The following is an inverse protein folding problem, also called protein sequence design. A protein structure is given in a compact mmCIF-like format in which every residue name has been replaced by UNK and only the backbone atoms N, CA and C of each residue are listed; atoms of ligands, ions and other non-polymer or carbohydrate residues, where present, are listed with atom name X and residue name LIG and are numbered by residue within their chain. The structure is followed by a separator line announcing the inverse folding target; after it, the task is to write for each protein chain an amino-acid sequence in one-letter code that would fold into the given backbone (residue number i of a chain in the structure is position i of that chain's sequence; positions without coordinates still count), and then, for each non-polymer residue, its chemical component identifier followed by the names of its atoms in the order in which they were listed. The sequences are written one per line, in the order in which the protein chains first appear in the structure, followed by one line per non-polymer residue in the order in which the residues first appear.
data_IF_041729453565
#
_entry.id   IF_041729453565
#
_cell.length_a   1.000
_cell.length_b   1.000
_cell.length_c   1.000
_cell.angle_alpha   90.00
_cell.angle_beta   90.00
_cell.angle_gamma   90.00
#
_symmetry.space_group_name_H-M   'P 1'
#
loop_
_entity.id
_entity.type
_entity.pdbx_description
1 polymer ?
#
# COMPACT_ATOMS: atom_id res chain seq x y z
N UNK A 1 -33.02 -33.46 43.48
CA UNK A 1 -31.49 -33.56 42.81
C UNK A 1 -31.92 -34.31 41.71
N UNK A 2 -31.99 -33.23 40.47
CA UNK A 2 -31.64 -34.28 39.68
C UNK A 2 -30.25 -34.45 39.10
N UNK A 3 -29.74 -35.44 38.66
CA UNK A 3 -27.62 -35.51 38.36
C UNK A 3 -27.88 -34.51 37.37
N UNK A 4 -27.13 -33.93 36.60
CA UNK A 4 -26.54 -33.10 35.59
C UNK A 4 -26.00 -34.59 34.70
N UNK A 5 -26.64 -34.60 33.66
CA UNK A 5 -26.39 -35.02 32.40
C UNK A 5 -24.54 -35.18 32.23
N UNK A 6 -24.70 -36.55 32.02
CA UNK A 6 -23.31 -36.99 31.81
C UNK A 6 -22.62 -36.45 30.31
N UNK A 7 -21.93 -35.38 30.11
CA UNK A 7 -21.09 -34.66 29.00
C UNK A 7 -20.12 -35.72 28.55
N UNK A 8 -20.16 -36.06 27.54
CA UNK A 8 -19.37 -37.30 27.45
C UNK A 8 -18.17 -36.51 27.07
N UNK A 9 -16.65 -37.85 27.26
CA UNK A 9 -15.82 -36.96 26.66
C UNK A 9 -15.29 -36.78 25.66
N UNK A 10 -14.93 -35.32 25.56
CA UNK A 10 -14.13 -34.56 23.94
C UNK A 10 -13.34 -35.76 23.69
N UNK A 11 -13.35 -35.79 22.24
CA UNK A 11 -12.36 -36.27 21.36
C UNK A 11 -10.80 -36.00 21.15
N UNK A 12 -10.01 -36.94 21.55
CA UNK A 12 -8.78 -36.04 21.94
C UNK A 12 -8.33 -35.72 20.72
N UNK A 13 -8.68 -35.53 19.63
CA UNK A 13 -7.97 -34.69 18.45
C UNK A 13 -8.85 -34.27 17.21
N UNK A 14 -10.29 -34.21 17.90
CA UNK A 14 -11.25 -33.17 17.10
C UNK A 14 -12.21 -32.68 17.51
N UNK A 15 -12.43 -31.20 17.31
CA UNK A 15 -13.93 -31.16 17.61
C UNK A 15 -15.13 -31.67 17.19
N UNK A 16 -15.60 -31.51 18.20
CA UNK A 16 -17.17 -32.55 18.30
C UNK A 16 -18.08 -32.25 17.43
N UNK A 17 -18.68 -33.22 16.60
CA UNK A 17 -19.65 -33.08 15.40
C UNK A 17 -20.47 -32.02 15.44
N UNK A 18 -20.46 -31.01 14.01
CA UNK A 18 -21.02 -29.19 13.99
C UNK A 18 -20.28 -28.94 14.51
N UNK A 19 -19.04 -28.58 15.13
CA UNK A 19 -17.68 -27.76 15.55
C UNK A 19 -16.93 -27.74 14.29
N UNK A 20 -16.68 -28.36 13.20
CA UNK A 20 -16.55 -27.92 11.69
C UNK A 20 -17.04 -26.37 11.56
N UNK A 21 -16.24 -25.69 12.00
CA UNK A 21 -16.17 -24.27 10.99
C UNK A 21 -16.10 -24.16 9.38
N UNK A 22 -16.96 -24.83 8.74
CA UNK A 22 -17.18 -24.47 7.84
C UNK A 22 -17.23 -22.69 7.79
N UNK A 23 -15.90 -21.93 7.65
CA UNK A 23 -16.00 -20.54 7.51
C UNK A 23 -16.23 -20.05 5.87
N UNK A 24 -17.73 -20.36 5.69
CA UNK A 24 -17.28 -18.90 4.65
C UNK A 24 -17.07 -17.95 5.33
N UNK A 25 -16.19 -17.11 5.17
CA UNK A 25 -15.50 -15.87 5.83
C UNK A 25 -16.64 -15.09 4.92
N UNK A 26 -17.05 -14.29 5.78
CA UNK A 26 -18.41 -13.33 5.80
C UNK A 26 -17.70 -12.14 4.66
N UNK A 27 -18.29 -12.05 3.45
CA UNK A 27 -17.63 -10.54 2.70
C UNK A 27 -17.91 -9.12 3.60
N UNK A 28 -18.37 -9.45 4.92
CA UNK A 28 -18.19 -8.35 5.66
C UNK A 28 -17.22 -8.02 6.37
N UNK A 29 -16.65 -8.99 7.39
CA UNK A 29 -15.60 -9.31 7.97
C UNK A 29 -14.12 -8.83 6.98
N UNK A 30 -14.31 -9.44 5.66
CA UNK A 30 -13.03 -9.20 4.47
C UNK A 30 -12.99 -7.68 4.37
N UNK A 31 -14.10 -7.17 3.50
CA UNK A 31 -14.14 -5.44 4.08
C UNK A 31 -13.64 -4.95 5.06
N UNK A 32 -14.36 -5.74 6.25
CA UNK A 32 -13.63 -4.71 7.85
C UNK A 32 -12.09 -4.85 7.58
N UNK A 33 -11.44 -6.07 7.64
CA UNK A 33 -10.23 -6.10 7.47
C UNK A 33 -9.25 -4.98 6.28
N UNK A 34 -10.10 -5.42 4.63
CA UNK A 34 -9.30 -4.24 4.28
C UNK A 34 -9.35 -2.88 4.87
N UNK A 35 -10.28 -2.10 5.21
CA UNK A 35 -10.59 -0.67 5.46
C UNK A 35 -9.54 -0.92 6.95
N UNK A 36 -9.70 -1.72 7.92
CA UNK A 36 -8.22 -1.68 9.23
C UNK A 36 -7.59 -1.61 8.23
N UNK A 37 -6.50 -2.51 8.00
CA UNK A 37 -5.44 -2.40 7.03
C UNK A 37 -4.69 -1.42 6.18
N UNK A 38 -5.98 -0.57 5.76
CA UNK A 38 -5.35 0.71 5.00
C UNK A 38 -5.52 1.41 5.96
N UNK A 39 -6.14 1.96 7.16
CA UNK A 39 -6.35 2.97 7.92
C UNK A 39 -5.08 2.74 9.19
N UNK A 40 -5.09 1.57 10.06
CA UNK A 40 -3.66 1.30 10.00
C UNK A 40 -2.24 1.71 9.41
N UNK A 41 -1.95 1.40 8.04
CA UNK A 41 -0.85 1.58 7.57
C UNK A 41 -0.80 3.31 7.21
N UNK A 42 -2.16 3.70 6.79
CA UNK A 42 -2.01 5.19 6.71
C UNK A 42 -2.53 6.23 7.87
N UNK A 43 -1.71 5.72 8.95
CA UNK A 43 -2.47 6.28 10.36
C UNK A 43 -0.88 7.11 10.34
N UNK A 44 -0.83 8.08 10.71
CA UNK A 44 0.63 9.12 11.30
C UNK A 44 -0.14 9.99 12.15
N UNK A 45 1.41 10.19 13.51
CA UNK A 45 0.49 10.53 14.91
C UNK A 45 -0.59 10.22 15.40
N UNK A 46 -1.02 8.76 15.01
CA UNK A 46 -2.25 8.43 15.76
C UNK A 46 -3.38 8.73 15.14
N UNK A 47 -3.70 9.61 13.66
CA UNK A 47 -4.77 9.54 12.97
C UNK A 47 -4.41 9.10 11.64
N UNK A 48 -5.32 9.04 10.86
CA UNK A 48 -5.19 8.73 9.63
C UNK A 48 -5.58 10.05 8.71
N UNK A 49 -4.66 10.03 7.70
CA UNK A 49 -3.82 11.04 6.75
C UNK A 49 -4.34 10.57 5.18
N UNK A 50 -4.48 11.72 4.77
CA UNK A 50 -4.06 11.50 3.05
C UNK A 50 -3.17 11.26 2.68
N UNK A 51 -2.86 10.48 2.47
CA UNK A 51 -1.12 10.12 1.87
C UNK A 51 -0.53 11.02 0.68
N UNK A 52 -1.26 11.95 0.05
CA UNK A 52 -0.75 12.91 -0.56
C UNK A 52 -0.47 14.56 0.14
N UNK A 53 -1.69 14.96 0.73
CA UNK A 53 -1.98 16.07 1.53
C UNK A 53 -1.93 16.01 3.06
N UNK A 54 -1.83 15.06 3.64
CA UNK A 54 -1.78 15.38 4.94
C UNK A 54 -3.17 15.02 5.52
N UNK A 55 -3.93 15.70 4.97
CA UNK A 55 -5.50 15.89 5.51
C UNK A 55 -6.17 14.82 6.64
N UNK A 56 -6.38 15.12 7.77
CA UNK A 56 -6.84 14.10 8.26
C UNK A 56 -8.17 13.98 9.36
N UNK A 57 -9.05 14.87 8.06
CA UNK A 57 -10.57 14.99 8.55
C UNK A 57 -11.28 13.42 8.30
N UNK A 58 -11.64 12.55 9.25
CA UNK A 58 -12.21 11.13 8.74
C UNK A 58 -13.40 11.12 8.40
N UNK A 59 -13.91 12.17 7.65
CA UNK A 59 -15.01 12.61 7.76
C UNK A 59 -15.44 12.66 5.69
N UNK A 60 -13.78 13.06 5.64
CA UNK A 60 -13.26 13.68 3.76
C UNK A 60 -12.69 12.70 3.60
N UNK A 61 -12.17 11.16 4.15
CA UNK A 61 -11.16 10.93 4.22
C UNK A 61 -11.87 9.62 3.08
N UNK A 62 -11.36 9.06 2.54
CA UNK A 62 -11.89 7.56 1.23
C UNK A 62 -11.06 6.79 0.98
N UNK A 63 -11.25 5.64 0.94
CA UNK A 63 -10.32 4.45 0.74
C UNK A 63 -10.13 4.50 -1.23
N UNK A 64 -9.59 5.07 -1.52
CA UNK A 64 -9.14 5.26 -3.33
C UNK A 64 -8.66 3.74 -3.61
N UNK A 65 -9.49 2.89 -4.53
CA UNK A 65 -9.15 1.65 -4.83
C UNK A 65 -8.16 1.99 -6.30
N UNK A 66 -6.65 1.42 -6.37
CA UNK A 66 -5.94 1.56 -7.62
C UNK A 66 -6.47 0.85 -8.67
N UNK A 67 -6.51 -0.50 -8.47
CA UNK A 67 -7.80 -1.14 -9.36
C UNK A 67 -8.99 -1.19 -8.98
N UNK A 68 -9.99 -0.52 -10.00
CA UNK A 68 -11.54 -0.17 -9.56
C UNK A 68 -12.49 -1.62 -8.49
N UNK A 69 -12.79 -1.92 -7.85
CA UNK A 69 -13.58 -2.98 -6.80
C UNK A 69 -14.54 -3.96 -7.86
N UNK A 70 -14.77 -3.00 -8.83
CA UNK A 70 -15.78 -3.72 -10.18
C UNK A 70 -14.73 -4.17 -10.94
N UNK A 71 -13.44 -4.37 -11.01
CA UNK A 71 -13.20 -4.74 -11.97
C UNK A 71 -12.26 -6.32 -11.81
N UNK A 72 -13.14 -6.91 -11.51
CA UNK A 72 -12.60 -8.25 -11.11
C UNK A 72 -11.46 -9.56 -12.10
N UNK A 73 -12.37 -9.05 -13.65
CA UNK A 73 -11.25 -9.71 -14.60
C UNK A 73 -10.01 -9.07 -14.47
N UNK A 74 -10.13 -7.73 -14.53
CA UNK A 74 -8.52 -7.47 -14.28
C UNK A 74 -7.56 -7.43 -13.17
N UNK A 75 -8.63 -7.85 -12.02
CA UNK A 75 -7.39 -8.14 -11.12
C UNK A 75 -7.33 -9.97 -11.17
N UNK A 76 -7.70 -10.45 -12.12
CA UNK A 76 -7.62 -12.23 -12.24
C UNK A 76 -6.38 -12.40 -13.34
N UNK A 77 -6.97 -11.49 -14.32
CA UNK A 77 -5.28 -11.25 -14.93
C UNK A 77 -3.91 -10.79 -15.00
N UNK A 78 -4.08 -9.93 -13.53
CA UNK A 78 -2.93 -9.64 -13.45
C UNK A 78 -2.56 -10.80 -11.65
N UNK A 79 -2.96 -11.48 -11.14
CA UNK A 79 -3.04 -12.76 -10.37
C UNK A 79 -2.26 -13.76 -11.94
N UNK A 80 -2.60 -14.12 -12.59
CA UNK A 80 -2.24 -15.20 -13.74
C UNK A 80 -0.75 -14.43 -14.46
N UNK A 81 -0.70 -13.07 -14.49
CA UNK A 81 0.20 -12.87 -15.13
C UNK A 81 1.25 -13.30 -14.14
N UNK A 82 1.21 -12.97 -13.15
CA UNK A 82 2.48 -12.72 -11.58
C UNK A 82 2.34 -11.57 -11.55
N UNK A 83 1.81 -10.59 -11.69
CA UNK A 83 1.95 -9.12 -11.09
C UNK A 83 1.30 -8.51 -9.84
N UNK A 84 0.77 -9.91 -9.21
CA UNK A 84 0.28 -9.57 -7.93
C UNK A 84 0.40 -11.33 -7.54
N UNK A 85 0.41 -11.31 -6.04
CA UNK A 85 0.30 -12.26 -5.85
C UNK A 85 -0.77 -13.26 -6.37
N UNK A 86 -0.42 -14.89 -6.83
CA UNK A 86 -1.55 -15.83 -6.51
C UNK A 86 -2.52 -15.86 -5.55
N UNK A 87 -1.89 -15.63 -4.20
CA UNK A 87 -2.52 -16.07 -2.88
C UNK A 87 -2.95 -14.68 -2.75
N UNK A 88 -3.07 -13.43 -3.54
CA UNK A 88 -3.49 -12.27 -3.19
C UNK A 88 -5.48 -12.42 -3.10
N UNK A 89 -5.74 -11.70 -2.28
CA UNK A 89 -7.50 -11.75 -2.23
C UNK A 89 -8.28 -11.84 -3.40
N UNK A 90 -9.20 -12.59 -3.63
CA UNK A 90 -10.18 -13.50 -5.23
C UNK A 90 -10.67 -11.89 -5.66
N UNK A 91 -11.37 -11.27 -4.53
CA UNK A 91 -11.52 -9.99 -4.75
C UNK A 91 -11.20 -8.68 -4.67
N UNK A 92 -10.56 -7.69 -5.65
CA UNK A 92 -9.98 -6.37 -5.53
C UNK A 92 -10.70 -5.17 -4.02
N UNK A 93 -11.62 -5.89 -3.68
CA UNK A 93 -12.10 -5.02 -2.88
C UNK A 93 -11.59 -5.58 -1.75
N UNK A 94 -11.45 -6.58 -1.35
CA UNK A 94 -11.06 -7.11 -0.14
C UNK A 94 -9.26 -7.22 0.47
N UNK A 95 -8.30 -6.67 -0.50
CA UNK A 95 -7.17 -6.90 -0.66
C UNK A 95 -6.25 -5.55 0.12
N UNK A 96 -6.04 -5.09 0.92
CA UNK A 96 -5.35 -3.94 1.82
C UNK A 96 -4.61 -3.13 0.84
N UNK A 97 -3.64 -4.13 0.08
CA UNK A 97 -2.61 -3.39 -0.59
C UNK A 97 -3.24 -2.98 -2.38
N UNK A 98 -4.61 -3.17 -2.33
CA UNK A 98 -5.06 -2.65 -4.13
C UNK A 98 -5.66 -1.25 -3.49
N UNK A 99 -5.70 -0.76 -1.88
CA UNK A 99 -6.07 0.73 -1.72
C UNK A 99 -5.16 2.18 -0.97
N UNK A 100 -5.36 2.91 -1.13
CA UNK A 100 -4.84 3.76 -0.47
C UNK A 100 -5.55 5.50 0.33
N UNK A 101 -5.26 5.54 0.86
CA UNK A 101 -6.15 6.54 2.02
C UNK A 101 -5.65 8.19 1.24
N UNK A 102 -6.82 8.77 0.90
CA UNK A 102 -6.87 10.23 0.29
C UNK A 102 -8.37 10.94 0.46
N UNK A 103 -7.82 11.72 0.56
CA UNK A 103 -8.66 13.17 1.02
C UNK A 103 -9.94 13.05 -0.27
N UNK A 104 -10.72 13.46 -0.75
CA UNK A 104 -12.36 13.46 -1.43
C UNK A 104 -11.54 14.00 -2.76
N UNK A 105 -10.75 15.20 -2.19
CA UNK A 105 -10.55 16.00 -3.58
C UNK A 105 -9.17 14.82 -4.17
N UNK A 106 -8.59 14.75 -3.96
CA UNK A 106 -7.54 13.60 -4.36
C UNK A 106 -7.48 12.38 -5.12
N UNK A 107 -8.84 11.57 -3.67
CA UNK A 107 -9.67 10.65 -4.81
C UNK A 107 -10.29 10.88 -5.59
N UNK A 108 -11.06 11.88 -6.01
CA UNK A 108 -11.74 12.33 -7.16
C UNK A 108 -10.52 12.54 -8.39
N UNK A 109 -9.73 13.29 -8.29
CA UNK A 109 -8.62 13.01 -9.20
C UNK A 109 -7.90 12.36 -9.41
N UNK A 110 -7.81 11.07 -8.67
CA UNK A 110 -7.22 9.66 -8.87
C UNK A 110 -8.11 8.85 -9.45
N UNK A 111 -9.08 8.85 -9.21
CA UNK A 111 -10.51 8.01 -10.47
C UNK A 111 -10.43 8.30 -11.15
N UNK A 112 -10.50 10.05 -11.57
CA UNK A 112 -10.81 10.78 -13.24
C UNK A 112 -9.66 10.94 -14.22
N UNK A 113 -8.16 10.31 -13.90
CA UNK A 113 -7.13 9.85 -14.44
C UNK A 113 -6.32 11.04 -14.40
N UNK A 114 -6.45 11.86 -13.54
CA UNK A 114 -5.90 13.57 -13.68
C UNK A 114 -4.43 13.55 -13.65
N UNK A 115 -3.76 12.37 -12.20
CA UNK A 115 -2.42 11.84 -12.13
C UNK A 115 -2.06 10.55 -11.94
N UNK A 116 -0.98 10.36 -11.37
CA UNK A 116 -0.45 8.76 -10.99
C UNK A 116 0.58 9.03 -10.57
N UNK A 117 0.18 8.03 -9.72
CA UNK A 117 1.25 7.26 -8.73
C UNK A 117 2.27 6.41 -9.16
N UNK A 118 3.73 7.11 -9.02
CA UNK A 118 4.72 6.26 -9.98
C UNK A 118 5.71 5.75 -8.71
N UNK A 119 6.01 3.91 -8.33
CA UNK A 119 6.83 3.73 -7.46
C UNK A 119 8.30 3.80 -8.02
N UNK A 120 9.55 4.34 -7.80
CA UNK A 120 10.80 4.61 -8.16
C UNK A 120 11.42 3.85 -7.07
N UNK A 121 12.03 2.66 -7.85
CA UNK A 121 12.87 1.24 -6.67
C UNK A 121 13.97 1.92 -6.37
N UNK A 122 14.89 2.69 -7.27
CA UNK A 122 16.36 2.76 -6.30
C UNK A 122 16.10 3.95 -5.39
N UNK A 123 15.24 4.94 -5.48
CA UNK A 123 15.28 5.37 -3.80
C UNK A 123 13.64 4.98 -2.77
N UNK A 124 13.54 4.15 -3.11
CA UNK A 124 12.30 3.33 -2.72
C UNK A 124 11.06 4.32 -2.03
N UNK A 125 10.51 5.14 -3.08
CA UNK A 125 9.65 5.75 -2.66
C UNK A 125 8.53 5.92 -3.62
N UNK A 126 7.40 6.57 -3.31
CA UNK A 126 6.45 6.53 -4.39
C UNK A 126 5.88 7.73 -4.68
N UNK A 127 5.74 8.74 -6.11
CA UNK A 127 5.78 10.32 -5.89
C UNK A 127 4.58 9.96 -6.81
N UNK A 128 4.06 11.44 -6.96
CA UNK A 128 2.77 12.01 -7.69
C UNK A 128 3.36 12.62 -8.63
N UNK A 129 2.71 12.24 -10.00
CA UNK A 129 3.18 12.71 -10.93
C UNK A 129 1.61 13.38 -11.52
N UNK A 130 1.69 14.79 -11.69
CA UNK A 130 0.69 15.63 -12.12
C UNK A 130 0.85 15.05 -13.71
N UNK A 131 -0.33 14.37 -14.66
CA UNK A 131 0.19 14.03 -16.09
C UNK A 131 -1.03 15.31 -16.96
N UNK A 132 -1.83 15.56 -15.98
CA UNK A 132 -3.18 16.30 -16.54
C UNK A 132 -2.71 17.92 -16.93
N UNK A 133 -1.65 17.97 -15.90
CA UNK A 133 -1.15 19.26 -16.07
C UNK A 133 -2.15 20.28 -14.89
N UNK A 134 -2.77 20.17 -13.86
CA UNK A 134 -3.88 20.28 -13.06
C UNK A 134 -2.96 21.15 -12.46
N UNK A 135 -3.89 22.45 -12.39
CA UNK A 135 -2.87 23.50 -11.42
C UNK A 135 -3.52 23.18 -9.87
N UNK A 136 -4.17 22.49 -9.51
CA UNK A 136 -4.59 21.99 -8.08
C UNK A 136 -3.22 20.94 -7.70
N UNK A 137 -2.91 20.37 -8.75
CA UNK A 137 -1.84 19.21 -8.61
C UNK A 137 -0.65 19.86 -8.50
N UNK A 138 -0.32 20.84 -8.92
CA UNK A 138 0.54 21.23 -9.34
C UNK A 138 2.06 21.14 -8.16
N UNK A 139 1.54 21.42 -6.72
CA UNK A 139 1.95 21.61 -5.46
C UNK A 139 2.15 20.02 -5.01
N UNK A 140 1.85 19.07 -5.81
CA UNK A 140 2.03 17.79 -5.26
C UNK A 140 3.13 16.59 -6.42
N UNK A 141 3.43 17.58 -7.48
CA UNK A 141 3.73 17.17 -9.04
C UNK A 141 5.65 16.90 -8.38
N UNK A 142 6.15 15.70 -8.54
CA UNK A 142 7.21 15.41 -8.59
C UNK A 142 7.79 15.12 -6.67
N UNK A 143 7.14 14.99 -5.83
CA UNK A 143 6.82 14.86 -4.81
C UNK A 143 6.53 13.48 -3.78
N UNK A 144 6.97 13.37 -3.56
CA UNK A 144 7.13 11.62 -3.06
C UNK A 144 6.06 11.18 -1.85
N UNK A 145 5.11 10.44 -1.68
CA UNK A 145 3.86 10.40 -0.79
C UNK A 145 3.93 9.94 0.70
N UNK A 146 3.31 9.57 1.47
CA UNK A 146 3.09 9.30 2.61
C UNK A 146 3.31 7.43 2.37
N UNK A 147 4.04 6.25 1.60
CA UNK A 147 3.75 5.49 1.30
C UNK A 147 4.65 4.83 1.84
N UNK A 148 4.78 3.84 2.82
CA UNK A 148 6.07 3.27 3.43
C UNK A 148 5.80 1.20 3.22
N UNK A 149 6.82 1.88 2.02
CA UNK A 149 7.24 0.50 1.40
C UNK A 149 7.86 -1.24 2.18
N UNK A 150 8.37 -0.46 3.65
CA UNK A 150 8.39 -1.57 4.11
C UNK A 150 6.69 -2.25 5.02
N UNK A 151 5.50 -1.47 4.85
CA UNK A 151 4.57 -2.10 5.59
C UNK A 151 3.99 -3.07 4.82
N UNK A 152 3.44 -4.43 5.52
CA UNK A 152 2.99 -5.79 5.41
C UNK A 152 1.86 -5.52 4.05
N UNK A 153 1.33 -4.45 4.54
CA UNK A 153 -0.16 -3.92 3.46
C UNK A 153 0.62 -2.74 2.41
N UNK A 154 1.47 -2.52 2.46
CA UNK A 154 2.03 -1.37 0.68
C UNK A 154 1.31 -1.81 -0.16
N UNK A 155 0.67 -0.93 -0.96
CA UNK A 155 0.41 -1.08 -1.97
C UNK A 155 1.37 -2.27 -2.72
N UNK A 156 1.15 -2.41 -3.81
CA UNK A 156 2.00 -3.36 -4.53
C UNK A 156 1.92 -2.30 -5.37
N UNK A 157 3.44 -2.05 -6.10
CA UNK A 157 3.77 -0.87 -7.13
C UNK A 157 3.14 -1.57 -8.47
N UNK A 158 3.16 -2.86 -8.51
CA UNK A 158 1.97 -3.16 -10.13
C UNK A 158 1.44 -2.79 -10.43
N UNK A 159 0.41 -2.33 -9.20
CA UNK A 159 -0.23 -1.95 -9.54
C UNK A 159 -0.83 -0.34 -10.07
N UNK A 160 -0.09 0.29 -9.80
CA UNK A 160 0.28 1.71 -10.13
C UNK A 160 0.76 2.14 -11.38
N UNK A 161 1.25 0.89 -11.92
CA UNK A 161 1.59 0.64 -13.61
C UNK A 161 0.15 0.56 -14.13
N UNK A 162 -0.79 -0.13 -13.77
CA UNK A 162 -1.58 -0.25 -14.50
C UNK A 162 -3.02 0.82 -14.96
N UNK A 163 -2.62 1.78 -13.51
CA UNK A 163 -3.12 3.22 -13.43
C UNK A 163 -2.55 4.12 -13.66
N UNK A 164 -1.23 4.37 -13.74
CA UNK A 164 -0.60 5.07 -15.17
C UNK A 164 -1.09 4.85 -16.35
N UNK A 165 -0.93 3.68 -17.04
CA UNK A 165 -0.99 3.39 -17.89
C UNK A 165 -2.61 3.76 -18.55
N UNK A 166 -3.85 3.70 -17.50
CA UNK A 166 -5.00 4.58 -18.03
C UNK A 166 -4.46 6.11 -17.81
N UNK A 167 -3.80 6.79 -16.69
CA UNK A 167 -3.78 8.33 -17.16
C UNK A 167 -3.12 8.67 -18.23
N UNK A 168 -2.07 8.22 -18.63
CA UNK A 168 -1.54 8.40 -20.08
C UNK A 168 -2.93 8.21 -21.36
N UNK A 169 -3.46 6.97 -21.02
CA UNK A 169 -4.73 6.62 -22.46
C UNK A 169 -5.73 7.81 -22.32
N UNK A 170 -6.01 8.54 -21.09
CA UNK A 170 -7.12 9.48 -20.78
C UNK A 170 -6.50 10.92 -21.35
N UNK A 171 -4.95 11.09 -21.46
CA UNK A 171 -4.45 12.50 -21.85
C UNK A 171 -3.22 11.85 -22.98
N UNK A 172 -3.80 11.32 -24.21
CA UNK A 172 -2.49 11.44 -24.92
C UNK A 172 -1.82 11.88 -25.83
N UNK A 173 -2.30 13.09 -25.32
CA UNK A 173 -1.25 14.87 -25.98
C UNK A 173 -0.45 15.09 -25.13
N UNK A 174 -0.42 14.92 -23.84
CA UNK A 174 0.58 15.10 -22.51
C UNK A 174 2.10 14.28 -23.05
N UNK A 175 2.99 15.25 -23.01
CA UNK A 175 4.44 14.65 -23.27
C UNK A 175 4.79 13.43 -22.75
N UNK A 176 5.32 12.38 -23.06
CA UNK A 176 5.13 10.92 -22.84
C UNK A 176 6.11 10.53 -21.16
N UNK A 177 7.37 12.24 -21.21
CA UNK A 177 8.19 12.00 -20.19
C UNK A 177 7.68 13.25 -19.22
N UNK A 178 7.02 13.34 -18.54
CA UNK A 178 6.81 14.51 -17.52
C UNK A 178 8.50 15.16 -17.07
N UNK A 179 8.28 16.68 -16.40
CA UNK A 179 9.53 16.67 -15.86
C UNK A 179 9.39 16.31 -14.36
N UNK A 180 11.18 15.61 -14.07
CA UNK A 180 10.88 15.17 -13.03
C UNK A 180 12.29 15.44 -11.80
N UNK A 181 12.28 15.62 -10.71
CA UNK A 181 12.96 15.55 -9.58
C UNK A 181 14.13 14.39 -10.04
N UNK A 182 15.26 14.47 -10.06
CA UNK A 182 16.06 13.29 -9.80
C UNK A 182 15.76 12.96 -8.54
N UNK A 183 15.98 13.57 -7.39
CA UNK A 183 15.95 13.22 -5.90
C UNK A 183 14.18 14.05 -5.43
N UNK A 184 13.39 12.79 -5.78
CA UNK A 184 11.93 13.84 -4.98
C UNK A 184 12.21 13.94 -3.79
N UNK A 185 11.72 14.83 -3.53
CA UNK A 185 11.48 15.66 -1.45
C UNK A 185 9.90 15.34 -1.21
N UNK A 186 10.33 14.95 -0.09
CA UNK A 186 8.70 14.02 0.73
C UNK A 186 7.58 15.67 0.63
N UNK A 187 6.53 15.04 0.62
CA UNK A 187 5.50 16.20 0.54
C UNK A 187 5.54 17.20 1.31
N UNK A 188 5.15 18.24 1.64
CA UNK A 188 5.70 19.75 2.93
C UNK A 188 4.68 19.15 3.80
N UNK A 189 3.76 18.41 3.39
CA UNK A 189 3.09 18.09 5.27
C UNK A 189 3.70 16.99 5.69
N UNK A 190 4.35 16.17 4.80
CA UNK A 190 5.45 15.20 5.84
C UNK A 190 6.50 15.47 6.63
N UNK A 191 7.15 16.82 5.93
CA UNK A 191 7.95 17.74 6.09
C UNK A 191 7.31 18.83 7.78
N UNK A 192 6.38 19.39 7.14
CA UNK A 192 6.14 20.13 8.60
C UNK A 192 5.79 19.65 9.75
N UNK A 193 4.53 18.64 9.50
CA UNK A 193 4.49 17.65 10.23
C UNK A 193 5.44 16.53 11.50
N UNK A 194 6.35 16.55 10.48
CA UNK A 194 7.60 15.62 11.79
C UNK A 194 7.24 13.97 11.55
N UNK A 195 6.25 13.34 10.27
CA UNK A 195 5.93 12.42 10.45
C UNK A 195 6.58 11.36 9.99
N UNK A 196 7.95 12.00 9.13
CA UNK A 196 9.16 11.36 8.80
C UNK A 196 10.70 11.24 9.71
N UNK A 197 10.96 10.17 9.99
CA UNK A 197 12.25 9.97 10.17
C UNK A 197 13.43 9.75 9.53
N UNK A 198 14.32 10.68 9.31
CA UNK A 198 15.34 10.72 8.44
C UNK A 198 16.28 9.77 9.04
N UNK A 199 16.70 9.65 10.35
CA UNK A 199 17.65 8.55 11.09
C UNK A 199 17.14 7.28 10.58
N UNK A 200 15.94 6.91 11.20
CA UNK A 200 15.32 5.28 10.52
C UNK A 200 14.95 5.20 9.11
N UNK A 201 14.39 5.98 8.67
CA UNK A 201 13.82 6.50 7.59
C UNK A 201 13.15 5.42 7.07
N UNK A 202 11.72 5.94 8.64
CA UNK A 202 10.44 5.41 8.40
C UNK A 202 9.19 6.51 9.11
N UNK A 203 8.78 5.98 8.51
CA UNK A 203 7.34 6.84 9.15
C UNK A 203 6.91 6.82 10.71
N UNK A 204 6.89 7.82 11.55
CA UNK A 204 5.98 8.13 12.57
C UNK A 204 4.66 8.00 12.89
N UNK A 205 3.98 6.28 13.55
CA UNK A 205 2.82 6.15 13.34
C UNK A 205 2.24 6.50 14.37
N UNK A 206 3.22 6.50 15.72
CA UNK A 206 2.44 6.56 17.13
C UNK A 206 2.31 8.17 17.50
N UNK A 207 1.16 8.97 18.17
CA UNK A 207 1.61 9.82 18.80
C UNK A 207 2.86 9.99 19.88
N UNK A 208 3.80 11.08 19.73
CA UNK A 208 4.66 11.29 20.29
C UNK A 208 3.96 11.35 21.96
N UNK A 209 4.64 10.88 23.36
CA UNK A 209 3.78 10.93 24.02
C UNK A 209 3.75 12.88 24.64
N UNK A 210 2.83 13.39 25.58
CA UNK A 210 2.47 15.01 25.30
C UNK A 210 4.19 15.42 25.68
N UNK A 211 4.69 15.75 25.87
CA UNK A 211 5.73 16.51 26.19
C UNK A 211 5.52 17.90 26.47
N UNK A 212 5.51 17.79 28.00
CA UNK A 212 5.20 18.90 28.76
C UNK A 212 7.04 19.67 28.76
N UNK A 213 7.44 20.17 27.51
CA UNK A 213 8.11 21.22 27.05
C UNK A 213 8.05 21.41 25.85
N UNK A 214 7.97 23.02 25.63
CA UNK A 214 7.83 23.70 24.51
C UNK A 214 9.49 24.02 23.91
N UNK A 215 9.76 24.40 22.57
CA UNK A 215 10.54 24.94 21.72
C UNK A 215 11.95 24.10 21.59
N UNK A 216 11.72 23.52 20.02
CA UNK A 216 12.92 23.37 19.41
C UNK A 216 12.54 23.94 17.56
N UNK A 217 13.25 25.07 17.48
CA UNK A 217 12.93 25.76 16.04
C UNK A 217 14.06 24.57 15.24
N UNK A 218 13.04 24.70 13.85
CA UNK A 218 13.76 23.79 12.70
C UNK A 218 14.84 24.65 11.98
N UNK A 219 15.80 24.19 11.88
CA UNK A 219 17.29 24.61 11.28
C UNK A 219 16.63 24.29 9.63
N UNK A 220 16.98 25.29 8.70
CA UNK A 220 16.99 25.01 7.28
C UNK A 220 18.32 24.21 7.38
N UNK A 221 18.74 22.81 6.61
CA UNK A 221 20.22 22.56 6.35
C UNK A 221 19.52 22.36 5.01
N UNK A 222 20.90 23.36 4.06
CA UNK A 222 21.24 22.54 2.39
C UNK A 222 21.90 21.54 2.26
N UNK A 223 21.52 20.59 1.25
CA UNK A 223 22.73 19.35 0.93
C UNK A 223 23.44 19.96 -0.17
N UNK A 224 24.29 18.88 -0.14
CA UNK A 224 25.63 19.44 -1.29
C UNK A 224 24.94 18.90 -2.80
N UNK A 225 25.36 19.19 -3.46
CA UNK A 225 25.45 18.43 -5.39
C UNK A 225 26.77 17.58 -5.38
N UNK A 226 26.23 16.63 -5.84
CA UNK A 226 27.30 15.86 -6.70
C UNK A 226 26.34 15.48 -8.00
N UNK A 227 27.71 15.12 -8.89
CA UNK A 227 27.57 15.52 -10.45
C UNK A 227 27.07 14.58 -11.32
N UNK A 228 26.05 14.59 -11.94
CA UNK A 228 25.96 13.87 -13.39
C UNK A 228 25.98 12.59 -13.47
N UNK A 229 25.39 11.60 -13.32
CA UNK A 229 25.43 10.32 -14.53
C UNK A 229 23.91 10.65 -15.69
N UNK A 230 24.32 10.33 -17.15
CA UNK A 230 23.24 11.08 -18.21
C UNK A 230 22.32 10.34 -18.03
N UNK A 231 21.41 11.37 -18.16
CA UNK A 231 20.05 11.24 -19.43
C UNK A 231 19.80 9.71 -19.44
N UNK A 232 19.06 9.23 -18.33
CA UNK A 232 17.69 8.29 -18.66
C UNK A 232 16.22 8.74 -18.04
N UNK A 233 15.49 9.62 -18.57
CA UNK A 233 14.17 10.07 -17.73
C UNK A 233 13.58 8.88 -17.12
N UNK A 234 13.53 9.04 -15.75
CA UNK A 234 12.96 7.64 -14.81
C UNK A 234 11.53 7.39 -15.56
N UNK A 235 10.79 8.64 -16.46
CA UNK A 235 9.32 8.43 -16.35
C UNK A 235 9.05 7.99 -17.52
N UNK A 236 10.26 7.70 -19.17
CA UNK A 236 9.83 6.78 -20.20
C UNK A 236 9.00 5.44 -19.88
N UNK A 237 7.98 4.88 -20.43
CA UNK A 237 7.28 3.76 -20.01
C UNK A 237 8.29 3.12 -21.15
N UNK A 238 9.17 2.11 -20.82
CA UNK A 238 10.33 1.34 -20.66
C UNK A 238 9.29 -0.35 -20.55
N UNK A 239 10.13 -1.24 -21.14
CA UNK A 239 9.92 -2.75 -20.84
C UNK A 239 10.68 -2.75 -19.44
N UNK A 240 11.96 -2.33 -19.78
CA UNK A 240 12.82 -2.61 -18.39
C UNK A 240 12.70 -1.92 -17.28
N UNK A 241 11.67 -0.83 -17.37
CA UNK A 241 11.59 -0.20 -16.09
C UNK A 241 10.07 -1.05 -15.57
N UNK A 242 9.34 -1.28 -16.07
CA UNK A 242 8.01 -2.58 -15.81
C UNK A 242 8.70 -3.49 -15.33
N UNK A 243 9.46 -4.33 -16.16
CA UNK A 243 10.71 -5.04 -14.85
C UNK A 243 11.17 -5.46 -13.80
N UNK A 244 11.73 -3.71 -13.77
CA UNK A 244 12.84 -3.45 -12.57
C UNK A 244 11.60 -3.06 -11.35
N UNK A 245 10.55 -2.49 -11.85
CA UNK A 245 9.19 -2.55 -11.14
C UNK A 245 8.13 -3.58 -10.03
N UNK A 246 8.26 -4.51 -11.57
CA UNK A 246 7.74 -6.12 -10.72
C UNK A 246 8.82 -6.65 -9.93
N UNK A 247 10.11 -6.77 -10.46
CA UNK A 247 11.30 -7.60 -9.49
C UNK A 247 11.05 -7.21 -8.21
N UNK A 248 11.11 -5.47 -8.02
CA UNK A 248 10.85 -4.66 -6.54
C UNK A 248 9.50 -5.24 -5.81
N UNK A 249 8.65 -5.29 -6.71
CA UNK A 249 7.46 -5.69 -5.94
C UNK A 249 7.29 -7.14 -4.99
N UNK A 250 7.89 -7.73 -6.43
CA UNK A 250 7.81 -9.40 -5.75
C UNK A 250 9.08 -9.34 -4.35
N UNK A 251 9.95 -8.33 -4.38
CA UNK A 251 10.68 -7.92 -3.53
C UNK A 251 10.01 -7.69 -2.28
N UNK A 252 8.72 -6.90 -2.36
CA UNK A 252 8.62 -6.41 -1.06
C UNK A 252 7.99 -7.27 0.09
N UNK A 253 7.96 -6.66 1.58
CA UNK A 253 7.78 -6.72 2.64
C UNK A 253 6.21 -7.39 1.82
N UNK A 254 5.29 -6.78 1.52
CA UNK A 254 3.85 -6.78 1.56
C UNK A 254 3.78 -8.06 0.11
N UNK A 255 3.94 -8.28 -0.68
CA UNK A 255 4.50 -9.87 -1.52
C UNK A 255 4.27 -10.68 -0.36
N UNK A 256 5.65 -10.63 0.41
CA UNK A 256 5.35 -11.81 1.27
C UNK A 256 4.47 -12.09 2.34
N UNK A 257 4.09 -10.85 3.11
CA UNK A 257 2.88 -10.88 3.90
C UNK A 257 1.26 -11.74 2.92
N UNK A 258 1.08 -11.04 1.59
CA UNK A 258 0.18 -11.51 1.07
C UNK A 258 0.31 -12.94 0.95
N UNK A 259 1.21 -13.93 0.53
CA UNK A 259 1.66 -15.39 0.74
C UNK A 259 1.26 -15.69 1.28
N UNK A 260 1.89 -15.63 2.83
CA UNK A 260 1.52 -16.08 4.32
C UNK A 260 0.25 -15.98 4.56
N UNK A 261 -0.60 -14.57 4.15
CA UNK A 261 -2.48 -14.33 4.42
C UNK A 261 -3.03 -15.49 3.56
N UNK A 262 -2.53 -15.91 2.54
CA UNK A 262 -3.23 -16.43 1.77
C UNK A 262 -3.16 -17.68 1.20
N UNK A 263 -1.98 -18.41 2.08
CA UNK A 263 -1.70 -19.58 2.19
C UNK A 263 -2.93 -20.50 3.02
N UNK A 264 -3.80 -21.28 2.92
CA UNK A 264 -4.33 -21.98 3.33
C UNK A 264 -3.60 -23.18 4.51
N UNK A 265 -3.14 -22.78 5.79
CA UNK A 265 -3.24 -23.44 6.85
C UNK A 265 -3.78 -24.75 7.38
N UNK A 266 -3.83 -25.36 6.33
CA UNK A 266 -5.09 -26.99 6.60
C UNK A 266 -3.64 -28.16 6.73
N UNK A 267 -3.61 -28.37 7.92
CA UNK A 267 -2.90 -29.62 7.74
C UNK A 267 -2.37 -29.89 9.39
N UNK A 268 -1.07 -30.63 9.55
CA UNK A 268 -0.85 -30.57 11.25
C UNK A 268 0.32 -29.45 11.45
N UNK A 269 0.85 -29.35 12.91
CA UNK A 269 1.03 -28.44 13.26
C UNK A 269 2.95 -28.59 12.15
N UNK A 270 2.93 -29.64 12.41
CA UNK A 270 4.21 -29.89 11.81
C UNK A 270 4.23 -29.53 10.02
N UNK A 271 3.15 -30.05 9.76
CA UNK A 271 3.10 -29.46 8.24
C UNK A 271 2.96 -28.24 7.68
N UNK A 272 2.32 -26.99 8.91
CA UNK A 272 2.13 -25.79 8.67
C UNK A 272 3.60 -25.26 9.00
N UNK A 273 4.55 -25.74 9.85
CA UNK A 273 5.72 -25.71 10.13
C UNK A 273 6.49 -25.47 8.70
N UNK A 274 6.90 -26.31 8.14
CA UNK A 274 7.33 -26.71 7.01
C UNK A 274 6.96 -26.14 5.97
N UNK A 275 5.60 -25.56 5.56
CA UNK A 275 5.26 -24.65 4.92
C UNK A 275 5.56 -23.34 4.82
N UNK A 276 5.29 -22.87 6.41
CA UNK A 276 5.63 -21.76 6.59
C UNK A 276 7.31 -21.33 6.63
N UNK A 277 8.03 -22.25 6.43
CA UNK A 277 9.98 -22.49 6.30
C UNK A 277 10.31 -22.29 4.84
N UNK A 278 9.39 -23.09 3.81
CA UNK A 278 9.26 -23.03 2.71
C UNK A 278 9.01 -21.83 1.92
N UNK A 279 7.51 -20.86 2.58
CA UNK A 279 7.33 -19.72 1.90
C UNK A 279 8.58 -18.96 2.59
N UNK A 280 8.45 -18.87 3.74
CA UNK A 280 9.49 -17.79 4.59
C UNK A 280 10.84 -17.57 4.27
N UNK A 281 11.45 -18.92 3.71
CA UNK A 281 12.77 -19.20 3.64
C UNK A 281 13.96 -18.37 4.80
N UNK A 282 13.61 -19.36 5.32
CA UNK A 282 14.70 -19.71 6.44
C UNK A 282 15.68 -20.48 6.62
#
# INVERSE_FOLDING_TARGET
MEPLPYLPPLPPNQPPDGYREERDFSVLSTTTAFVAGIEERDKFHGEPRCVVCGVANRRILKHAYIIPQEEQDTWADLQDRGWIPEQAKENPRHDPRNGVLMCKNHQRSFDAFTFFIRFFPDIRKFVVVNYSDDASLQEFHGKAIALEITDHHAPFPSLFIIHELRVRGFHPFTPLRPDMPINPAWQDWISSSGVFDNTTNSFLRERPPPSCNSDVTAQPQIQPAMANMGDVSPLAYDSKIIEEILAATRAMPSWKACQVEGTPWTGTAEENIEKYNSDIGV
#
